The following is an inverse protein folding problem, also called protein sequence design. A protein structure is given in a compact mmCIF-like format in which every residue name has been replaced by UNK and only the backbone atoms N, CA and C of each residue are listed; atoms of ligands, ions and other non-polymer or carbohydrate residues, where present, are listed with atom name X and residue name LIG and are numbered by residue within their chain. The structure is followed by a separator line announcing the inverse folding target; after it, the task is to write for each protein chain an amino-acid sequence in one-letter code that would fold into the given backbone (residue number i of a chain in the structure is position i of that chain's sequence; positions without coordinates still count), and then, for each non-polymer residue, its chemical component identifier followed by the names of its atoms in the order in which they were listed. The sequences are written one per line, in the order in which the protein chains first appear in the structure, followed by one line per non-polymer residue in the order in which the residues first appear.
data_IF_224451040192
#
_entry.id   IF_224451040192
#
_cell.length_a   1.000
_cell.length_b   1.000
_cell.length_c   1.000
_cell.angle_alpha   90.00
_cell.angle_beta   90.00
_cell.angle_gamma   90.00
#
_symmetry.space_group_name_H-M   'P 1'
#
loop_
_entity.id
_entity.type
_entity.pdbx_description
1 polymer ?
#
# COMPACT_ATOMS: atom_id res chain seq x y z
N UNK A 1 7.84 16.82 11.68
CA UNK A 1 7.03 15.96 13.10
C UNK A 1 5.84 15.93 11.36
N UNK A 2 5.65 14.52 11.36
CA UNK A 2 4.67 13.86 10.22
C UNK A 2 3.46 13.81 11.39
N UNK A 3 1.87 14.10 10.81
CA UNK A 3 0.70 14.10 11.36
C UNK A 3 0.09 12.80 11.66
N UNK A 4 -0.13 12.31 12.12
CA UNK A 4 -1.33 10.80 11.56
C UNK A 4 -1.94 10.82 10.65
N UNK A 5 -2.58 12.50 10.59
CA UNK A 5 -3.36 12.48 8.90
C UNK A 5 -2.78 12.35 7.82
N UNK A 6 -1.33 12.58 7.88
CA UNK A 6 -0.16 12.25 6.59
C UNK A 6 -0.48 11.12 6.10
N UNK A 7 -0.44 10.20 7.17
CA UNK A 7 0.28 8.59 6.52
C UNK A 7 -0.39 8.32 5.48
N UNK A 8 -1.40 8.33 4.94
CA UNK A 8 -2.28 8.25 3.74
C UNK A 8 -1.75 8.72 2.45
N UNK A 9 -1.25 9.86 2.73
CA UNK A 9 -0.24 10.66 1.23
C UNK A 9 1.01 10.18 1.58
N UNK A 10 1.52 9.88 2.50
CA UNK A 10 2.79 9.17 2.99
C UNK A 10 2.78 7.83 2.22
N UNK A 11 1.87 7.36 2.13
CA UNK A 11 1.72 5.79 2.09
C UNK A 11 1.68 6.17 0.33
N UNK A 12 0.85 7.40 -0.44
CA UNK A 12 0.35 7.15 -1.47
C UNK A 12 2.05 7.67 -2.50
N UNK A 13 2.92 8.94 -1.90
CA UNK A 13 3.93 9.03 -2.19
C UNK A 13 4.83 7.66 -2.31
N UNK A 14 5.07 7.11 -1.35
CA UNK A 14 5.75 6.20 -1.41
C UNK A 14 5.47 4.62 -2.65
N UNK A 15 4.05 4.70 -2.85
CA UNK A 15 3.41 3.66 -4.05
C UNK A 15 3.33 4.16 -4.97
N UNK A 16 4.03 5.60 -5.23
CA UNK A 16 3.67 6.83 -6.48
C UNK A 16 5.50 6.64 -6.83
N UNK A 17 6.11 6.72 -5.70
CA UNK A 17 7.75 6.04 -6.43
C UNK A 17 7.71 4.79 -7.12
N UNK A 18 7.40 4.23 -6.45
CA UNK A 18 7.69 2.89 -7.00
C UNK A 18 6.95 2.21 -8.09
N UNK A 19 6.12 3.45 -8.99
CA UNK A 19 5.06 2.91 -9.85
C UNK A 19 3.90 2.49 -9.37
N UNK A 20 3.78 1.78 -8.55
CA UNK A 20 2.72 0.81 -8.28
C UNK A 20 1.32 1.62 -8.15
N UNK A 21 1.42 2.96 -7.64
CA UNK A 21 -0.25 3.61 -8.13
C UNK A 21 0.85 4.93 -8.72
N UNK A 22 -0.51 5.59 -9.32
CA UNK A 22 -0.37 6.84 -10.31
C UNK A 22 -0.91 8.33 -9.71
N UNK A 23 -0.83 9.76 -10.03
CA UNK A 23 -1.12 10.58 -9.54
C UNK A 23 -2.55 10.84 -8.91
N UNK A 24 -3.53 10.30 -10.28
CA UNK A 24 -4.65 9.87 -10.13
C UNK A 24 -5.59 8.28 -9.13
N UNK A 25 -4.48 7.94 -8.83
CA UNK A 25 -4.95 6.63 -8.01
C UNK A 25 -4.79 5.48 -8.79
N UNK A 26 -4.57 4.85 -9.71
CA UNK A 26 -4.29 4.11 -10.74
C UNK A 26 -3.60 3.01 -10.07
N UNK A 27 -3.71 1.92 -9.66
CA UNK A 27 -2.94 0.59 -9.29
C UNK A 27 -2.18 -0.29 -10.62
N UNK A 28 -1.33 0.29 -10.08
CA UNK A 28 -0.43 -1.12 -11.66
C UNK A 28 0.09 -1.97 -10.84
N UNK A 29 -0.79 -3.12 -10.48
CA UNK A 29 -0.95 -4.39 -10.19
C UNK A 29 0.66 -5.19 -10.25
N UNK A 30 1.39 -4.94 -11.85
CA UNK A 30 2.50 -5.49 -12.26
C UNK A 30 3.57 -5.15 -11.57
N UNK A 31 3.49 -3.99 -11.41
CA UNK A 31 4.99 -2.94 -10.12
C UNK A 31 4.64 -3.76 -8.91
N UNK A 32 3.05 -3.93 -8.07
CA UNK A 32 3.24 -4.21 -7.11
C UNK A 32 3.94 -5.59 -6.68
N UNK A 33 3.47 -6.68 -7.74
CA UNK A 33 4.25 -7.92 -7.85
C UNK A 33 5.39 -7.67 -7.97
N UNK A 34 6.09 -6.73 -8.82
CA UNK A 34 7.56 -7.20 -8.88
C UNK A 34 8.64 -6.53 -8.00
N UNK A 35 7.33 -5.70 -7.11
CA UNK A 35 8.42 -5.16 -5.46
C UNK A 35 8.16 -6.00 -4.36
N UNK A 36 7.16 -6.43 -4.08
CA UNK A 36 6.96 -7.54 -3.78
C UNK A 36 7.77 -8.90 -3.68
N UNK A 37 8.25 -9.52 -4.90
CA UNK A 37 9.25 -10.48 -5.03
C UNK A 37 10.39 -9.63 -5.05
N UNK A 38 10.88 -8.42 -5.14
CA UNK A 38 12.46 -7.64 -4.81
C UNK A 38 12.05 -8.06 -3.06
N UNK A 39 11.07 -7.81 -2.99
CA UNK A 39 11.35 -7.89 -0.97
C UNK A 39 11.54 -9.25 -0.30
N UNK A 40 10.72 -9.99 -0.89
CA UNK A 40 10.75 -11.35 -0.33
C UNK A 40 11.31 -12.17 -1.61
N UNK A 41 12.27 -11.89 -2.05
CA UNK A 41 12.92 -12.93 -3.55
C UNK A 41 13.57 -14.14 -2.52
N UNK A 42 13.52 -14.35 -0.92
CA UNK A 42 13.98 -15.64 -0.28
C UNK A 42 12.49 -16.29 0.49
N UNK A 43 11.78 -15.89 0.65
CA UNK A 43 10.77 -16.41 0.99
C UNK A 43 9.74 -16.97 0.64
N UNK A 44 9.98 -18.72 0.41
CA UNK A 44 8.70 -19.30 -0.68
C UNK A 44 7.74 -19.36 0.07
N UNK A 45 7.47 -18.59 1.26
CA UNK A 45 5.79 -18.71 1.95
C UNK A 45 4.87 -17.51 1.23
N UNK A 46 5.75 -16.90 0.40
CA UNK A 46 4.77 -15.61 0.24
C UNK A 46 3.62 -16.01 -1.42
N UNK A 47 2.73 -16.16 -1.08
CA UNK A 47 1.80 -16.44 -2.45
C UNK A 47 1.70 -15.23 -2.89
N UNK A 48 2.39 -13.96 -4.04
CA UNK A 48 2.32 -13.23 -4.67
C UNK A 48 1.04 -12.37 -5.47
N UNK A 49 0.53 -13.56 -5.90
CA UNK A 49 -0.26 -13.42 -7.00
C UNK A 49 -1.62 -13.17 -6.81
N UNK A 50 -2.13 -13.33 -5.71
CA UNK A 50 -3.72 -13.13 -5.35
C UNK A 50 -4.14 -12.42 -4.54
N UNK A 51 -3.12 -11.52 -3.35
CA UNK A 51 -3.66 -10.98 -2.79
C UNK A 51 -3.52 -9.18 -3.16
N UNK A 52 -2.85 -8.68 -4.31
CA UNK A 52 -3.04 -7.91 -4.49
C UNK A 52 -3.83 -7.26 -5.69
N UNK A 53 -4.63 -8.57 -6.17
CA UNK A 53 -5.53 -8.36 -7.26
C UNK A 53 -6.61 -8.33 -6.75
N UNK A 54 -7.01 -9.22 -5.70
CA UNK A 54 -7.65 -8.60 -4.90
C UNK A 54 -8.40 -7.52 -4.17
N UNK A 55 -7.23 -6.88 -3.52
CA UNK A 55 -7.29 -5.94 -2.62
C UNK A 55 -7.93 -4.30 -3.94
N UNK A 56 -6.85 -5.02 -4.87
CA UNK A 56 -7.36 -3.84 -5.85
C UNK A 56 -8.56 -3.46 -6.42
N UNK A 57 -9.14 -5.08 -7.09
CA UNK A 57 -10.60 -4.97 -7.33
C UNK A 57 -11.51 -4.75 -6.20
N UNK A 58 -11.60 -4.90 -5.03
CA UNK A 58 -12.44 -4.30 -3.86
C UNK A 58 -12.25 -2.96 -3.44
N UNK A 59 -10.68 -2.21 -3.32
CA UNK A 59 -10.71 -1.27 -4.08
C UNK A 59 -11.67 -0.14 -4.84
N UNK A 60 -11.85 -0.95 -5.82
CA UNK A 60 -12.79 -0.30 -6.99
C UNK A 60 -13.90 -0.20 -6.83
N UNK A 61 -14.69 -1.03 -5.80
CA UNK A 61 -16.17 -0.79 -5.40
C UNK A 61 -16.34 0.00 -4.43
N UNK A 62 -15.36 0.40 -3.87
CA UNK A 62 -15.76 1.81 -2.78
C UNK A 62 -15.15 3.36 -3.45
N UNK A 63 -16.20 4.02 -2.72
CA UNK A 63 -16.15 5.23 -3.56
C UNK A 63 -15.12 6.33 -2.86
N UNK A 64 -13.69 5.47 -3.48
CA UNK A 64 -12.38 6.25 -3.16
C UNK A 64 -11.92 7.17 -4.14
N UNK A 65 -12.88 7.57 -5.55
CA UNK A 65 -12.05 7.97 -6.62
C UNK A 65 -11.50 9.50 -6.71
N UNK A 66 -12.24 10.15 -5.95
CA UNK A 66 -11.62 11.79 -5.36
C UNK A 66 -10.61 11.73 -4.29
N UNK A 67 -9.85 10.73 -3.35
CA UNK A 67 -9.05 10.61 -2.39
C UNK A 67 -8.03 9.78 -2.66
N UNK A 68 -6.61 10.01 -3.65
CA UNK A 68 -6.03 8.74 -3.79
C UNK A 68 -5.32 8.61 -2.16
N UNK A 69 -4.85 9.45 -1.85
CA UNK A 69 -4.28 9.21 -0.13
C UNK A 69 -5.00 8.36 0.69
N UNK A 70 -6.38 8.46 0.71
CA UNK A 70 -6.93 7.11 1.72
C UNK A 70 -7.23 5.56 0.70
N UNK A 71 -7.40 5.80 -0.72
CA UNK A 71 -6.74 5.11 -1.38
C UNK A 71 -5.79 4.32 -1.74
N UNK A 72 -5.06 4.56 -1.18
CA UNK A 72 -3.43 4.30 -0.91
C UNK A 72 -2.99 3.55 -0.10
N UNK A 73 -3.81 4.36 0.99
CA UNK A 73 -4.10 3.53 2.58
C UNK A 73 -4.31 2.45 2.28
N UNK A 74 -5.66 2.43 2.23
CA UNK A 74 -6.46 0.89 2.28
C UNK A 74 -5.57 0.38 1.39
N UNK A 75 -5.46 0.46 0.16
CA UNK A 75 -4.29 -0.84 -0.52
C UNK A 75 -3.00 -1.52 0.04
N UNK A 76 -2.66 -0.69 0.84
CA UNK A 76 -1.53 -0.80 1.56
C UNK A 76 -1.91 -1.70 2.73
N UNK A 77 -2.79 -1.32 3.82
CA UNK A 77 -3.62 -2.11 4.57
C UNK A 77 -3.91 -3.00 4.31
N UNK A 78 -4.77 -3.64 3.48
CA UNK A 78 -5.05 -4.43 2.63
C UNK A 78 -3.72 -5.50 2.38
N UNK A 79 -2.70 -5.75 1.34
CA UNK A 79 -1.75 -5.96 0.62
C UNK A 79 -0.60 -5.96 1.96
N UNK A 80 -0.72 -5.32 3.50
CA UNK A 80 0.20 -5.17 3.97
C UNK A 80 1.78 -4.70 3.64
N UNK A 81 1.45 -4.84 2.43
CA UNK A 81 3.16 -4.27 2.08
C UNK A 81 3.95 -3.41 2.30
N UNK A 82 3.71 -2.32 3.02
CA UNK A 82 4.72 -1.05 4.13
C UNK A 82 3.79 -1.73 5.31
N UNK A 83 4.29 -2.84 5.65
CA UNK A 83 3.85 -2.94 7.47
C UNK A 83 4.61 -1.07 8.00
N UNK A 84 3.99 -0.19 7.81
CA UNK A 84 4.12 1.09 8.43
C UNK A 84 3.45 0.80 9.67
N UNK A 85 3.78 -0.34 10.67
CA UNK A 85 2.98 -0.34 11.74
C UNK A 85 4.18 1.21 12.97
N UNK A 86 3.30 2.23 12.33
CA UNK A 86 3.40 3.27 13.77
C UNK A 86 3.11 2.82 15.00
N UNK A 87 4.60 1.96 15.75
CA UNK A 87 4.10 1.92 17.24
C UNK A 87 4.17 3.02 18.02
N UNK A 88 3.03 3.33 18.74
CA UNK A 88 3.04 4.53 19.02
C UNK A 88 4.44 4.80 20.14
N UNK A 89 5.18 5.73 20.40
CA UNK A 89 5.88 5.78 21.40
C UNK A 89 6.07 5.75 22.24
N UNK A 90 4.69 5.70 23.00
CA UNK A 90 3.80 5.71 24.20
C UNK A 90 3.73 4.24 24.58
N UNK A 91 3.93 3.30 23.62
CA UNK A 91 3.87 1.86 24.02
C UNK A 91 5.14 0.97 24.18
N UNK A 92 6.03 2.23 24.82
CA UNK A 92 7.37 1.93 24.84
C UNK A 92 7.32 1.79 26.60
N UNK A 93 6.04 2.00 27.63
CA UNK A 93 6.28 2.34 29.02
C UNK A 93 5.69 1.18 29.44
#
# INVERSE_FOLDING_TARGET
RIDRNDIPCIIHCVLKKFGIMTNDGYINIKNYYRRVQAIHRYDPRILISDVGETCAQNINGMNLDHDVCKKAKVFNDCTQLYAVSYRDPDEWK
#
